data_IF_913549219341
#
_entry.id   IF_913549219341
#
_cell.length_a   1.000
_cell.length_b   1.000
_cell.length_c   1.000
_cell.angle_alpha   90.00
_cell.angle_beta   90.00
_cell.angle_gamma   90.00
#
_symmetry.space_group_name_H-M   'P 1'
#
loop_
_entity.id
_entity.type
_entity.pdbx_description
1 polymer ?
#
# COMPACT_ATOMS: atom_id res chain seq x y z
N UNK A 1 -7.27 -2.73 12.08
CA UNK A 1 -8.42 -2.73 10.84
C UNK A 1 -7.65 -3.56 9.64
N UNK A 2 -7.93 -4.05 8.82
CA UNK A 2 -7.16 -5.04 7.71
C UNK A 2 -7.02 -4.37 6.53
N UNK A 3 -6.10 -4.28 5.70
CA UNK A 3 -6.03 -3.86 4.26
C UNK A 3 -5.17 -4.73 3.50
N UNK A 4 -5.00 -4.38 2.41
CA UNK A 4 -4.36 -5.56 1.07
C UNK A 4 -3.33 -4.36 0.74
N UNK A 5 -2.03 -4.95 0.52
CA UNK A 5 -1.11 -4.23 -0.10
C UNK A 5 -0.94 -5.08 -0.91
N UNK A 6 -0.09 -4.84 -2.29
CA UNK A 6 0.65 -5.54 -3.33
C UNK A 6 1.95 -5.27 -3.61
N UNK A 7 2.53 -6.26 -3.11
CA UNK A 7 4.16 -5.95 -3.17
C UNK A 7 4.73 -5.93 -4.51
N UNK A 8 5.15 -5.26 -4.75
CA UNK A 8 6.15 -5.39 -6.20
C UNK A 8 7.32 -5.66 -5.87
N UNK A 9 7.90 -6.89 -6.32
CA UNK A 9 9.51 -7.40 -5.75
C UNK A 9 9.97 -8.21 -6.95
N UNK A 10 11.21 -7.91 -7.92
CA UNK A 10 11.83 -9.20 -8.35
C UNK A 10 12.61 -9.75 -7.40
N UNK A 11 12.47 -11.25 -8.53
CA UNK A 11 13.09 -12.33 -7.62
C UNK A 11 13.18 -13.24 -8.54
N UNK A 12 14.32 -14.09 -8.19
CA UNK A 12 14.06 -15.50 -9.53
C UNK A 12 13.27 -16.32 -9.50
N UNK A 13 12.21 -16.38 -8.51
CA UNK A 13 10.82 -17.64 -8.67
C UNK A 13 9.99 -16.70 -7.40
N UNK A 14 8.82 -17.58 -7.39
CA UNK A 14 7.70 -17.47 -6.25
C UNK A 14 8.32 -17.29 -5.32
N UNK A 15 9.24 -18.09 -4.71
CA UNK A 15 9.61 -18.73 -3.08
C UNK A 15 10.00 -17.95 -2.88
N UNK A 16 11.00 -17.34 -3.62
CA UNK A 16 12.08 -16.42 -3.25
C UNK A 16 11.65 -14.89 -3.41
N UNK A 17 10.49 -14.48 -4.12
CA UNK A 17 9.61 -13.06 -3.58
C UNK A 17 8.73 -13.02 -2.30
N UNK A 18 8.35 -14.61 -2.02
CA UNK A 18 7.43 -14.43 -0.95
C UNK A 18 8.93 -14.34 0.31
N UNK A 19 10.15 -15.13 0.12
CA UNK A 19 11.23 -14.38 0.80
C UNK A 19 11.47 -13.30 0.95
N UNK A 20 11.68 -12.39 0.10
CA UNK A 20 11.94 -11.38 0.16
C UNK A 20 11.17 -10.37 1.00
N UNK A 21 9.46 -10.42 -0.07
CA UNK A 21 8.64 -9.94 1.15
C UNK A 21 8.12 -10.36 2.49
N UNK A 22 8.45 -11.62 2.68
CA UNK A 22 8.80 -11.63 4.48
C UNK A 22 9.79 -10.73 5.25
N UNK A 23 11.10 -10.71 4.11
CA UNK A 23 12.38 -10.50 4.95
C UNK A 23 12.07 -8.90 5.53
N UNK A 24 11.29 -8.01 4.22
CA UNK A 24 11.38 -6.78 4.21
C UNK A 24 9.87 -6.59 5.47
N UNK A 25 8.80 -6.77 5.63
CA UNK A 25 7.76 -6.72 6.44
C UNK A 25 8.46 -7.45 8.02
N UNK A 26 9.53 -7.60 7.93
CA UNK A 26 10.07 -8.60 9.21
C UNK A 26 10.47 -7.82 10.04
N UNK A 27 11.78 -7.28 9.52
CA UNK A 27 12.03 -6.42 9.75
C UNK A 27 12.62 -5.20 9.92
N UNK A 28 12.93 -4.59 11.66
CA UNK A 28 12.78 -3.29 12.30
C UNK A 28 12.95 -1.90 11.18
N UNK A 29 14.02 -2.55 10.59
CA UNK A 29 14.54 -1.31 9.56
C UNK A 29 14.18 -0.47 8.56
N UNK A 30 13.37 -1.53 8.27
CA UNK A 30 12.12 -1.72 6.71
C UNK A 30 11.16 -0.69 7.03
N UNK A 31 10.77 0.32 6.93
CA UNK A 31 10.64 1.54 6.66
C UNK A 31 8.39 1.19 6.88
N UNK A 32 8.32 0.03 6.13
CA UNK A 32 7.29 -0.25 5.34
C UNK A 32 6.38 -1.12 5.97
N UNK A 33 5.32 -1.44 6.48
CA UNK A 33 4.40 0.02 6.96
C UNK A 33 4.64 0.27 8.29
N UNK A 34 5.04 1.43 9.10
CA UNK A 34 5.51 1.64 10.37
C UNK A 34 4.14 1.60 11.11
N UNK A 35 3.26 1.96 10.65
CA UNK A 35 1.58 1.95 11.41
C UNK A 35 0.87 0.38 11.45
N UNK A 36 1.68 -0.32 10.58
CA UNK A 36 1.34 -1.63 11.26
C UNK A 36 1.50 -2.37 12.27
N UNK A 37 0.48 -2.99 13.31
CA UNK A 37 1.10 -3.54 14.14
C UNK A 37 0.96 -5.31 14.38
N UNK A 38 0.34 -5.64 12.55
CA UNK A 38 0.40 -7.23 12.94
C UNK A 38 0.42 -7.13 10.70
N UNK A 39 0.81 -8.15 10.30
CA UNK A 39 0.71 -8.60 8.80
C UNK A 39 0.76 -10.20 8.76
N UNK A 40 -0.20 -10.36 8.35
CA UNK A 40 -0.46 -12.03 7.86
C UNK A 40 0.50 -12.33 7.50
N UNK A 41 1.54 -13.84 7.72
CA UNK A 41 2.54 -14.17 7.63
C UNK A 41 2.82 -15.68 8.50
N UNK A 42 2.90 -15.98 9.74
CA UNK A 42 2.49 -16.48 10.89
C UNK A 42 1.74 -17.57 10.61
N UNK A 43 1.75 -18.85 9.72
CA UNK A 43 1.21 -19.94 9.81
C UNK A 43 0.06 -19.52 8.52
N UNK A 44 -0.60 -18.85 8.61
CA UNK A 44 -1.82 -18.52 7.17
C UNK A 44 -1.30 -17.39 5.81
N UNK A 45 0.37 -17.84 5.39
CA UNK A 45 0.30 -17.00 4.14
C UNK A 45 0.75 -15.50 4.32
N UNK A 46 1.47 -14.55 3.89
CA UNK A 46 1.37 -12.96 3.36
C UNK A 46 -0.06 -12.87 3.17
N UNK A 47 -0.88 -13.35 2.34
CA UNK A 47 -2.09 -12.91 1.90
C UNK A 47 -3.04 -12.71 2.76
N UNK A 48 -2.95 -13.19 3.76
CA UNK A 48 -4.06 -13.38 5.25
C UNK A 48 -5.42 -13.47 4.62
N UNK A 49 -6.45 -12.80 5.01
CA UNK A 49 -7.97 -12.86 4.56
C UNK A 49 -7.98 -12.64 2.73
N UNK A 50 -6.86 -11.97 2.27
CA UNK A 50 -7.06 -11.84 0.59
C UNK A 50 -6.37 -12.91 0.12
N UNK A 51 -5.91 -14.11 0.59
CA UNK A 51 -5.88 -15.28 0.14
C UNK A 51 -7.45 -15.87 -1.36
N UNK A 52 -6.28 -16.55 -2.45
CA UNK A 52 -7.11 -16.41 -3.37
C UNK A 52 -7.14 -15.32 -4.63
N UNK A 53 -6.71 -14.17 -4.09
CA UNK A 53 -6.92 -12.56 -5.03
C UNK A 53 -6.66 -13.25 -6.44
N UNK A 54 -5.46 -14.20 -6.55
CA UNK A 54 -5.22 -14.63 -8.05
C UNK A 54 -5.81 -15.77 -8.34
N UNK A 55 -6.91 -15.81 -8.23
CA UNK A 55 -7.81 -16.92 -9.13
C UNK A 55 -7.28 -18.12 -9.80
N UNK A 56 -6.79 -19.03 -9.41
CA UNK A 56 -6.69 -20.39 -9.78
C UNK A 56 -5.48 -20.93 -10.09
N UNK A 57 -5.06 -20.13 -8.97
CA UNK A 57 -3.40 -20.61 -8.65
C UNK A 57 -3.44 -21.92 -7.23
N UNK A 58 -2.96 -23.12 -7.28
CA UNK A 58 -3.15 -23.93 -6.32
C UNK A 58 -2.70 -23.67 -4.89
N UNK A 59 -2.62 -24.39 -4.29
CA UNK A 59 -3.07 -24.08 -2.49
C UNK A 59 -1.79 -23.47 -2.36
N UNK A 60 -1.71 -22.18 -1.51
CA UNK A 60 -0.75 -21.59 -1.01
C UNK A 60 0.49 -20.76 -1.56
N UNK A 61 -0.03 -20.63 -3.08
CA UNK A 61 0.77 -19.56 -3.49
C UNK A 61 0.42 -18.51 -4.04
N UNK A 62 -0.31 -17.37 -2.75
CA UNK A 62 -0.77 -15.93 -3.10
C UNK A 62 0.01 -15.08 -4.01
N UNK A 63 0.99 -15.66 -5.20
CA UNK A 63 2.08 -15.00 -5.84
C UNK A 63 1.68 -15.01 -7.22
N UNK A 64 2.09 -13.92 -7.65
CA UNK A 64 1.90 -13.80 -8.58
C UNK A 64 2.62 -13.51 -10.00
N UNK A 65 3.33 -14.46 -11.05
CA UNK A 65 4.54 -13.80 -11.52
C UNK A 65 3.99 -13.02 -13.07
N UNK A 66 4.37 -11.61 -13.02
CA UNK A 66 3.97 -10.56 -14.01
C UNK A 66 3.74 -11.16 -15.82
N UNK A 67 4.31 -12.19 -16.05
CA UNK A 67 4.56 -13.17 -17.52
C UNK A 67 3.32 -14.26 -17.55
N UNK A 68 3.25 -14.44 -16.23
CA UNK A 68 2.97 -16.23 -16.20
C UNK A 68 0.84 -15.38 -16.71
N UNK A 69 0.11 -14.50 -16.08
CA UNK A 69 -0.60 -14.02 -16.32
C UNK A 69 -0.82 -12.54 -16.31
N UNK A 70 -0.21 -11.86 -17.55
CA UNK A 70 0.09 -10.44 -17.61
C UNK A 70 -1.49 -9.95 -17.17
N UNK A 71 -2.55 -10.45 -17.95
CA UNK A 71 -3.69 -9.47 -18.16
C UNK A 71 -4.08 -9.23 -16.46
N UNK A 72 -4.45 -10.59 -16.35
CA UNK A 72 -4.62 -10.58 -14.40
C UNK A 72 -3.77 -9.44 -13.96
N UNK A 73 -2.60 -9.68 -13.93
CA UNK A 73 -1.83 -8.89 -13.22
C UNK A 73 -1.46 -7.23 -13.86
N UNK A 74 -1.81 -7.15 -14.38
CA UNK A 74 -2.03 -5.18 -14.99
C UNK A 74 -3.50 -4.77 -14.52
N UNK A 75 -4.51 -5.89 -14.64
CA UNK A 75 -5.99 -5.40 -14.01
C UNK A 75 -6.19 -5.22 -12.94
N UNK A 76 -5.46 -6.06 -11.48
CA UNK A 76 -4.75 -6.10 -10.26
C UNK A 76 -4.08 -4.94 -9.81
N UNK A 77 -2.88 -4.47 -10.55
CA UNK A 77 -2.27 -2.98 -10.52
C UNK A 77 -3.46 -1.85 -10.77
N UNK A 78 -4.29 -1.92 -11.62
CA UNK A 78 -5.05 -0.63 -12.09
C UNK A 78 -6.25 -0.77 -10.92
N UNK A 79 -6.76 -1.67 -10.53
CA UNK A 79 -7.80 -1.75 -9.52
C UNK A 79 -7.10 -1.37 -8.60
N UNK A 80 -6.13 -1.75 -7.52
CA UNK A 80 -5.40 -1.56 -6.76
C UNK A 80 -5.11 0.32 -6.63
N UNK A 81 -4.77 0.32 -7.63
CA UNK A 81 -4.54 2.19 -7.89
C UNK A 81 -5.38 2.97 -7.90
N UNK A 82 -6.49 2.43 -8.16
CA UNK A 82 -7.68 3.19 -8.08
C UNK A 82 -8.06 3.61 -6.61
N UNK A 83 -7.90 2.41 -5.85
CA UNK A 83 -8.34 2.86 -4.36
C UNK A 83 -7.48 3.93 -3.76
N UNK A 84 -6.36 4.45 -4.28
CA UNK A 84 -5.37 5.78 -4.10
C UNK A 84 -6.38 6.60 -4.45
N UNK A 85 -6.73 6.99 -5.66
CA UNK A 85 -7.20 7.62 -6.02
C UNK A 85 -8.72 8.25 -5.29
N UNK A 86 -9.79 7.30 -4.78
CA UNK A 86 -10.58 6.96 -4.28
C UNK A 86 -10.18 7.24 -2.45
N UNK A 87 -9.41 6.93 -2.22
CA UNK A 87 -8.81 7.25 -1.34
C UNK A 87 -9.14 8.95 -0.61
N UNK A 88 -8.07 9.25 -2.24
CA UNK A 88 -7.64 10.85 -1.66
C UNK A 88 -8.94 11.74 -2.37
N UNK A 89 -9.74 11.64 -2.75
CA UNK A 89 -11.12 12.08 -3.17
C UNK A 89 -11.76 11.98 -1.70
N UNK A 90 -12.05 10.73 -1.13
CA UNK A 90 -12.61 10.69 0.27
C UNK A 90 -12.23 11.40 1.47
N UNK A 91 -10.93 11.64 1.41
CA UNK A 91 -10.41 12.59 2.41
C UNK A 91 -10.40 13.94 2.19
N UNK A 92 -10.35 14.38 0.78
CA UNK A 92 -10.75 15.99 0.53
C UNK A 92 -11.82 15.86 0.87
N UNK A 93 -12.85 15.09 0.39
CA UNK A 93 -14.45 15.47 0.84
C UNK A 93 -14.80 15.73 2.07
N UNK A 94 -13.70 14.92 2.99
CA UNK A 94 -14.28 15.38 4.31
C UNK A 94 -12.95 16.30 5.06
N UNK A 95 -12.19 16.82 4.39
CA UNK A 95 -12.08 18.50 4.69
C UNK A 95 -12.86 19.83 3.66
N UNK A 96 -13.66 19.27 3.30
CA UNK A 96 -14.49 20.49 2.15
C UNK A 96 -16.30 20.29 3.02
N UNK A 97 -16.31 19.09 3.71
CA UNK A 97 -17.38 19.14 4.18
C UNK A 97 -17.91 20.61 4.84
N UNK A 98 -17.38 21.27 5.69
CA UNK A 98 -17.51 22.48 6.20
C UNK A 98 -16.99 23.59 5.77
N UNK A 99 -17.99 24.15 5.01
CA UNK A 99 -16.97 25.43 4.75
C UNK A 99 -16.70 26.70 5.42
N UNK A 100 -16.09 26.42 6.17
CA UNK A 100 -15.11 27.18 7.22
C UNK A 100 -13.77 26.78 7.52
N UNK A 101 -13.53 25.89 7.20
CA UNK A 101 -11.67 25.09 7.53
C UNK A 101 -11.19 26.14 6.88
N UNK A 102 -10.64 26.49 8.03
CA UNK A 102 -9.47 27.78 8.24
C UNK A 102 -7.71 27.08 8.73
N UNK A 103 -7.26 26.19 7.50
CA UNK A 103 -5.81 25.85 7.74
C UNK A 103 -5.08 26.66 8.12
N UNK A 104 -4.64 27.81 8.16
CA UNK A 104 -4.20 28.51 9.26
C UNK A 104 -4.70 28.67 10.83
N UNK A 105 -5.67 29.13 10.84
CA UNK A 105 -5.93 28.54 12.10
C UNK A 105 -5.73 27.55 12.73
N UNK A 106 -6.28 26.72 11.55
CA UNK A 106 -6.01 24.90 12.58
C UNK A 106 -4.21 24.56 12.58
N UNK A 107 -3.44 25.21 11.76
CA UNK A 107 -1.97 25.09 12.08
C UNK A 107 -1.70 26.12 13.30
N UNK A 108 -1.96 27.08 13.72
CA UNK A 108 -2.02 27.72 14.83
C UNK A 108 -1.99 27.44 16.02
N UNK A 109 -3.26 26.25 16.17
CA UNK A 109 -4.00 26.32 17.24
C UNK A 109 -3.46 24.38 17.33
N UNK A 110 -2.53 24.26 16.47
CA UNK A 110 -2.17 22.85 16.31
C UNK A 110 -1.25 22.15 17.38
N UNK A 111 -1.68 21.02 18.41
CA UNK A 111 -0.62 21.22 19.37
C UNK A 111 -0.17 19.26 19.47
N UNK A 112 0.94 19.06 18.66
CA UNK A 112 1.47 18.08 18.83
C UNK A 112 1.43 16.85 19.64
N UNK A 113 1.54 17.70 21.06
CA UNK A 113 1.19 16.84 22.48
C UNK A 113 -0.07 16.62 22.74
N UNK A 114 -1.20 17.33 22.34
CA UNK A 114 -2.60 16.99 22.25
C UNK A 114 -3.16 15.80 21.86
N UNK A 115 -3.84 15.02 22.60
CA UNK A 115 -4.35 13.83 22.65
C UNK A 115 -5.79 13.90 21.72
N UNK A 116 -5.92 15.33 21.85
CA UNK A 116 -7.64 15.73 21.57
C UNK A 116 -7.42 15.20 19.82
N UNK A 117 -8.14 14.57 19.34
CA UNK A 117 -8.15 14.71 17.96
C UNK A 117 -9.89 14.93 17.94
N UNK A 118 -9.33 16.89 17.67
CA UNK A 118 -10.75 17.45 17.51
C UNK A 118 -11.05 17.77 15.73
N UNK A 119 -11.92 17.97 15.52
CA UNK A 119 -12.18 18.18 13.98
C UNK A 119 -11.17 18.83 13.67
N UNK A 120 -10.64 20.05 13.57
CA UNK A 120 -9.65 20.73 13.11
C UNK A 120 -8.50 19.33 12.96
N UNK A 121 -7.92 19.24 14.01
CA UNK A 121 -6.59 18.06 14.00
C UNK A 121 -7.13 16.94 13.09
N UNK A 122 -8.17 16.55 12.99
CA UNK A 122 -8.44 15.35 11.71
C UNK A 122 -8.43 16.25 10.89
N UNK A 123 -8.95 17.27 10.03
CA UNK A 123 -8.83 17.68 8.86
C UNK A 123 -7.14 18.51 8.41
N UNK A 124 -6.54 18.68 9.35
CA UNK A 124 -4.96 18.46 9.15
C UNK A 124 -4.13 17.09 8.70
N UNK A 125 -5.03 16.02 9.57
CA UNK A 125 -4.26 15.11 9.54
C UNK A 125 -4.87 14.06 8.11
N UNK A 126 -6.00 14.70 7.46
CA UNK A 126 -6.33 14.12 6.24
C UNK A 126 -5.88 14.88 4.99
N UNK A 127 -5.48 16.22 5.40
CA UNK A 127 -4.88 17.30 4.85
C UNK A 127 -3.29 16.44 3.78
N UNK A 128 -2.65 16.30 4.88
CA UNK A 128 -1.46 15.91 5.34
C UNK A 128 -1.47 14.65 4.31
N UNK A 129 -2.53 13.62 4.57
CA UNK A 129 -2.44 12.30 4.04
C UNK A 129 -2.34 12.29 2.49
N UNK A 130 -3.88 13.64 2.07
CA UNK A 130 -4.02 13.95 0.67
C UNK A 130 -2.69 14.34 0.21
N UNK A 131 -1.52 15.06 0.38
CA UNK A 131 -0.48 15.38 0.47
C UNK A 131 0.90 14.42 0.34
N UNK A 132 0.60 13.66 1.36
CA UNK A 132 1.96 12.64 0.91
C UNK A 132 1.11 11.74 0.10
N UNK A 133 -0.27 11.32 -0.58
CA UNK A 133 -0.66 10.22 -1.48
C UNK A 133 0.17 11.20 -2.83
N UNK A 134 -0.20 12.04 -3.05
CA UNK A 134 0.09 13.14 -4.06
C UNK A 134 1.36 13.06 -4.86
N UNK A 135 2.36 13.07 -3.24
CA UNK A 135 3.64 13.03 -3.71
C UNK A 135 4.36 11.64 -3.45
N UNK A 136 3.30 10.67 -3.73
CA UNK A 136 4.22 9.25 -3.42
C UNK A 136 4.55 8.87 -2.40
N UNK A 137 4.86 9.61 -1.42
CA UNK A 137 5.81 9.62 -0.30
C UNK A 137 5.03 8.38 0.43
N UNK A 138 3.61 8.23 0.27
CA UNK A 138 2.64 7.39 1.31
C UNK A 138 1.83 6.63 0.46
N UNK A 139 1.64 5.34 0.41
CA UNK A 139 0.20 4.59 -0.22
C UNK A 139 -0.96 4.90 -0.13
N UNK A 140 -1.91 4.44 -0.13
CA UNK A 140 -3.47 4.11 -0.13
C UNK A 140 -3.00 3.38 0.96
N UNK A 141 -4.28 2.92 2.07
CA UNK A 141 -4.49 1.90 3.13
C UNK A 141 -4.85 0.65 2.10
N UNK A 142 -5.34 0.98 0.83
CA UNK A 142 -5.07 -0.57 0.14
C UNK A 142 -4.48 0.09 -1.24
N UNK A 143 -3.64 -0.67 -1.66
CA UNK A 143 -2.34 -0.08 -2.81
C UNK A 143 -2.19 -1.18 -3.39
N UNK A 144 -0.75 -0.24 -4.07
CA UNK A 144 0.35 -1.28 -4.85
C UNK A 144 1.52 -0.42 -4.29
N UNK A 145 2.75 -1.33 -3.84
CA UNK A 145 4.02 -0.53 -3.35
C UNK A 145 5.43 -1.27 -4.03
N UNK A 146 5.83 -0.69 -4.48
CA UNK A 146 7.21 -1.17 -5.34
C UNK A 146 8.80 -1.39 -4.13
N UNK A 147 8.52 -2.86 -3.85
CA UNK A 147 9.68 -3.10 -2.72
C UNK A 147 10.84 -2.49 -2.73
N UNK A 148 11.26 -2.32 -3.83
CA UNK A 148 12.54 -2.69 -4.68
C UNK A 148 13.01 -1.06 -4.39
N UNK A 149 12.36 -0.05 -4.70
CA UNK A 149 12.51 0.99 -4.92
C UNK A 149 11.86 1.65 -3.35
N UNK A 150 11.26 0.94 -2.52
CA UNK A 150 10.69 1.41 -1.95
C UNK A 150 9.55 2.94 -1.48
N UNK A 151 8.69 2.41 -2.57
CA UNK A 151 7.81 3.86 -3.03
C UNK A 151 6.54 3.33 -3.79
N UNK A 152 5.72 3.90 -3.64
CA UNK A 152 4.52 3.53 -3.92
C UNK A 152 4.50 4.28 -5.59
N UNK A 153 5.44 5.00 -5.98
CA UNK A 153 5.68 5.63 -7.24
C UNK A 153 6.00 4.34 -8.43
N UNK A 154 5.18 3.83 -9.12
CA UNK A 154 5.23 2.50 -9.84
C UNK A 154 5.77 3.11 -11.55
N UNK A 155 6.73 4.13 -11.61
CA UNK A 155 7.07 4.36 -12.26
C UNK A 155 8.63 3.49 -12.37
N UNK A 156 9.29 3.01 -11.70
CA UNK A 156 10.28 2.32 -12.14
C UNK A 156 10.00 1.10 -12.14
N UNK A 157 9.21 0.48 -11.35
CA UNK A 157 8.08 -0.94 -11.50
C UNK A 157 7.89 -1.38 -13.19
N UNK A 158 7.13 0.10 -13.51
CA UNK A 158 7.19 0.00 -15.45
C UNK A 158 8.30 -0.47 -16.61
N UNK A 159 9.11 0.52 -15.91
CA UNK A 159 10.74 -0.17 -16.18
C UNK A 159 11.50 -1.26 -15.97
N UNK A 160 11.43 -1.93 -15.10
CA UNK A 160 11.53 -3.04 -15.23
C UNK A 160 10.32 -4.17 -15.40
N UNK A 161 9.67 -4.06 -15.86
CA UNK A 161 8.58 -4.81 -16.45
C UNK A 161 8.97 -4.48 -18.07
N UNK A 162 9.63 -4.14 -18.57
CA UNK A 162 9.68 -3.75 -19.46
C UNK A 162 11.19 -4.56 -19.83
N UNK A 163 12.24 -4.36 -19.38
CA UNK A 163 13.27 -5.05 -19.07
C UNK A 163 13.56 -6.77 -18.80
N UNK A 164 12.90 -6.84 -17.44
CA UNK A 164 12.82 -8.19 -16.67
C UNK A 164 11.68 -8.89 -16.24
N UNK A 165 10.72 -8.86 -17.33
CA UNK A 165 9.13 -8.88 -16.48
C UNK A 165 9.05 -10.57 -16.53
N UNK A 166 9.71 -11.71 -16.53
CA UNK A 166 9.82 -13.07 -15.47
C UNK A 166 10.07 -13.07 -14.36
N UNK A 167 10.67 -11.82 -14.04
CA UNK A 167 11.23 -11.78 -12.38
C UNK A 167 10.66 -10.86 -11.72
N UNK A 168 9.39 -10.23 -12.16
CA UNK A 168 8.38 -9.11 -11.98
C UNK A 168 7.11 -10.14 -11.12
N UNK A 169 7.47 -9.86 -9.87
CA UNK A 169 6.41 -10.46 -9.22
C UNK A 169 5.30 -10.05 -7.80
N UNK A 170 3.77 -10.05 -8.27
CA UNK A 170 3.25 -9.22 -7.33
C UNK A 170 2.82 -10.26 -6.24
N UNK A 171 2.72 -9.65 -4.63
CA UNK A 171 2.59 -10.61 -3.61
C UNK A 171 1.52 -9.45 -2.77
N UNK A 172 0.30 -10.06 -2.33
CA UNK A 172 -0.63 -9.98 -1.95
C UNK A 172 -0.17 -9.60 -0.04
N UNK A 173 0.25 -8.96 0.54
CA UNK A 173 -0.11 -8.89 1.82
C UNK A 173 -1.42 -8.40 3.34
N UNK A 174 -1.10 -9.00 4.05
CA UNK A 174 -2.48 -8.53 4.48
C UNK A 174 -1.82 -7.47 6.27
N UNK A 175 -2.34 -6.81 5.89
CA UNK A 175 -1.58 -5.26 6.90
C UNK A 175 -2.91 -5.31 7.60
N UNK A 176 -2.32 -4.68 9.63
CA UNK A 176 -3.42 -4.91 10.40
C UNK A 176 -2.86 -4.00 11.12
N UNK A 177 -3.83 -2.77 11.61
CA UNK A 177 -3.62 -1.56 11.82
C UNK A 177 -4.91 -1.12 12.99
#
# INVERSE_FOLDING_TARGET
>A
MHTCQIMLVEAEDAEDAIGIVRGAITHAETPYPAWSDWHGGIGEGLAGRWSGLFQGWEENQDVLCYTENKVLADDIIKEFLSYRIGETKMLWEGINKDSGFDVEKAISEYDPYSQRFDDNAMKLWRLQRVAKILNNDWCSDTGVYDLHEHTANLEYFKNRLDKNPEKQYLVPVDFHF
#
